data_IF_527621283958
#
_entry.id   IF_527621283958
#
_cell.length_a   1.000
_cell.length_b   1.000
_cell.length_c   1.000
_cell.angle_alpha   90.00
_cell.angle_beta   90.00
_cell.angle_gamma   90.00
#
_symmetry.space_group_name_H-M   'P 1'
#
loop_
_entity.id
_entity.type
_entity.pdbx_description
1 polymer ?
#
# COMPACT_ATOMS: atom_id res chain seq x y z
N UNK A 1 64.09 -18.39 27.42
CA UNK A 1 63.18 -18.31 28.01
C UNK A 1 62.46 -16.32 27.38
N UNK A 2 63.08 -15.49 27.80
CA UNK A 2 62.43 -13.86 27.45
C UNK A 2 62.28 -14.18 26.07
N UNK A 3 63.09 -14.75 24.91
CA UNK A 3 62.33 -14.35 23.43
C UNK A 3 61.26 -15.20 23.34
N UNK A 4 60.65 -16.10 23.73
CA UNK A 4 59.28 -16.44 23.36
C UNK A 4 58.22 -15.36 24.00
N UNK A 5 58.58 -15.01 25.12
CA UNK A 5 57.35 -13.97 25.71
C UNK A 5 57.26 -12.78 24.75
N UNK A 6 58.73 -12.53 24.41
CA UNK A 6 58.32 -11.10 23.20
C UNK A 6 57.55 -11.35 22.35
N UNK A 7 58.31 -12.14 21.51
CA UNK A 7 57.80 -12.57 20.00
C UNK A 7 55.92 -12.77 20.34
N UNK A 8 55.45 -13.17 21.34
CA UNK A 8 53.99 -13.54 21.24
C UNK A 8 53.13 -12.30 22.03
N UNK A 9 53.81 -11.48 22.69
CA UNK A 9 53.59 -10.00 22.40
C UNK A 9 53.29 -9.22 21.18
N UNK A 10 53.96 -9.43 20.26
CA UNK A 10 54.57 -8.99 19.24
C UNK A 10 53.03 -9.74 18.41
N UNK A 11 53.07 -10.65 18.53
CA UNK A 11 51.89 -11.57 17.69
C UNK A 11 50.60 -11.24 18.32
N UNK A 12 50.19 -10.88 19.20
CA UNK A 12 49.17 -10.38 19.91
C UNK A 12 48.43 -8.69 19.54
N UNK A 13 49.49 -8.05 19.57
CA UNK A 13 49.42 -6.36 18.88
C UNK A 13 49.31 -6.64 17.68
N UNK A 14 49.67 -7.24 16.62
CA UNK A 14 48.71 -7.33 15.78
C UNK A 14 47.51 -8.09 15.21
N UNK A 15 47.57 -9.07 16.40
CA UNK A 15 45.63 -9.92 16.57
C UNK A 15 44.68 -8.46 16.53
N UNK A 16 45.34 -7.85 17.75
CA UNK A 16 44.40 -7.17 18.26
C UNK A 16 44.21 -5.80 17.22
N UNK A 17 45.34 -5.08 16.67
CA UNK A 17 45.16 -4.42 15.33
C UNK A 17 44.25 -4.69 14.37
N UNK A 18 44.00 -5.64 13.87
CA UNK A 18 43.39 -6.14 12.64
C UNK A 18 41.69 -6.09 13.23
N UNK A 19 41.61 -7.04 14.54
CA UNK A 19 40.39 -6.86 15.11
C UNK A 19 39.97 -5.05 14.92
N UNK A 20 40.50 -4.36 15.73
CA UNK A 20 39.84 -2.98 16.42
C UNK A 20 39.82 -2.69 14.27
N UNK A 21 40.67 -2.77 13.72
CA UNK A 21 40.48 -2.62 11.92
C UNK A 21 39.45 -2.81 11.44
N UNK A 22 39.03 -4.12 11.76
CA UNK A 22 38.49 -4.46 10.86
C UNK A 22 36.61 -4.34 11.37
N UNK A 23 36.79 -4.40 12.96
CA UNK A 23 35.62 -3.33 13.84
C UNK A 23 35.54 -2.32 13.40
N UNK A 24 35.73 -1.26 13.09
CA UNK A 24 36.09 0.08 12.75
C UNK A 24 35.51 0.00 11.03
N UNK A 25 36.29 -0.51 10.40
CA UNK A 25 35.58 -0.63 9.26
C UNK A 25 34.06 -1.63 8.74
N UNK A 26 33.73 -2.18 10.08
CA UNK A 26 32.39 -2.75 9.76
C UNK A 26 31.54 -1.51 10.72
N UNK A 27 32.00 -1.07 11.33
CA UNK A 27 31.03 0.61 12.15
C UNK A 27 30.88 1.09 10.97
N UNK A 28 31.83 1.57 9.90
CA UNK A 28 31.73 2.48 9.21
C UNK A 28 30.64 2.40 8.18
N UNK A 29 30.96 1.14 7.71
CA UNK A 29 29.96 0.40 6.48
C UNK A 29 28.62 0.55 6.70
N UNK A 30 28.40 0.21 8.21
CA UNK A 30 27.16 -0.07 9.06
C UNK A 30 26.65 1.36 8.96
N UNK A 31 27.18 2.34 9.09
CA UNK A 31 26.96 4.01 9.40
C UNK A 31 26.63 4.27 8.08
N UNK A 32 26.98 3.80 6.89
CA UNK A 32 26.56 4.07 5.60
C UNK A 32 25.29 3.50 5.21
N UNK A 33 25.23 2.38 5.43
CA UNK A 33 23.95 1.57 5.25
C UNK A 33 22.65 2.03 6.09
N UNK A 34 22.83 2.55 7.26
CA UNK A 34 21.85 3.13 8.09
C UNK A 34 21.68 4.51 7.76
N UNK A 35 22.28 5.11 7.15
CA UNK A 35 22.08 6.41 6.15
C UNK A 35 21.48 6.58 5.49
N UNK A 36 21.69 5.90 3.88
CA UNK A 36 20.81 4.65 2.69
C UNK A 36 19.43 4.54 3.21
N UNK A 37 19.26 3.61 4.24
CA UNK A 37 17.73 3.01 4.34
C UNK A 37 17.52 4.58 4.91
N UNK A 38 17.50 5.36 6.02
CA UNK A 38 17.06 6.27 6.59
C UNK A 38 16.45 7.16 5.70
N UNK A 39 17.12 7.30 4.36
CA UNK A 39 16.90 8.33 3.14
C UNK A 39 15.96 7.80 2.46
N UNK A 40 16.26 6.30 1.68
CA UNK A 40 14.89 5.71 1.25
C UNK A 40 13.70 5.74 2.13
N UNK A 41 13.66 5.79 3.16
CA UNK A 41 12.39 5.33 4.22
C UNK A 41 12.08 6.44 4.23
N UNK A 42 12.59 7.73 4.28
CA UNK A 42 11.70 9.54 4.50
C UNK A 42 11.29 9.69 2.80
N UNK A 43 12.34 9.24 1.65
CA UNK A 43 11.49 9.46 0.26
C UNK A 43 10.44 8.40 0.26
N UNK A 44 10.38 7.25 0.37
CA UNK A 44 9.64 6.12 0.56
C UNK A 44 8.04 6.80 0.76
N UNK A 45 8.58 7.14 1.87
CA UNK A 45 7.18 7.44 3.08
C UNK A 45 6.43 8.64 2.09
N UNK A 46 7.19 9.85 1.79
CA UNK A 46 6.83 11.12 0.99
C UNK A 46 6.14 10.85 -0.42
N UNK A 47 6.42 10.27 -0.85
CA UNK A 47 6.24 9.25 -2.44
C UNK A 47 4.54 8.53 -2.19
N UNK A 48 4.86 8.16 -0.64
CA UNK A 48 3.28 7.18 -0.26
C UNK A 48 2.39 8.34 0.19
N UNK A 49 2.86 9.47 0.75
CA UNK A 49 1.86 10.42 1.40
C UNK A 49 1.28 11.14 -0.27
N UNK A 50 2.22 11.39 -0.67
CA UNK A 50 2.07 12.36 -2.17
C UNK A 50 0.72 11.50 -3.04
N UNK A 51 0.85 10.37 -3.08
CA UNK A 51 -0.04 9.49 -4.02
C UNK A 51 -1.24 8.98 -3.21
N UNK A 52 -1.57 9.15 -1.94
CA UNK A 52 -2.48 8.87 -0.89
C UNK A 52 -3.07 10.25 -1.33
N UNK A 53 -2.70 11.34 -0.91
CA UNK A 53 -3.22 12.83 -0.93
C UNK A 53 -3.72 12.92 -2.59
N UNK A 54 -3.15 12.59 -3.68
CA UNK A 54 -3.70 12.60 -5.12
C UNK A 54 -5.31 11.79 -5.11
N UNK A 55 -5.26 10.23 -4.83
CA UNK A 55 -6.46 9.89 -4.94
C UNK A 55 -7.36 9.99 -3.59
N UNK A 56 -7.26 10.58 -2.41
CA UNK A 56 -7.97 11.44 -1.73
C UNK A 56 -8.78 12.58 -2.77
N UNK A 57 -7.75 13.57 -3.25
CA UNK A 57 -8.60 14.66 -3.97
C UNK A 57 -9.16 14.06 -4.88
N UNK A 58 -8.77 13.24 -5.48
CA UNK A 58 -9.82 12.54 -7.14
C UNK A 58 -11.33 11.75 -6.64
N UNK A 59 -11.02 11.20 -5.37
CA UNK A 59 -12.31 10.76 -4.61
C UNK A 59 -13.25 11.81 -4.48
N UNK A 60 -12.35 12.85 -3.57
CA UNK A 60 -13.66 14.01 -3.47
C UNK A 60 -13.82 14.75 -4.57
N UNK A 61 -13.25 14.66 -5.32
CA UNK A 61 -13.82 15.60 -7.20
C UNK A 61 -15.07 14.92 -7.43
N UNK A 62 -15.04 13.01 -7.32
CA UNK A 62 -15.33 12.03 -7.87
C UNK A 62 -17.01 12.28 -6.69
N UNK A 63 -16.75 12.64 -5.37
CA UNK A 63 -18.19 12.60 -4.43
C UNK A 63 -18.75 14.16 -5.01
N UNK A 64 -17.83 15.28 -4.99
CA UNK A 64 -19.01 16.57 -5.78
C UNK A 64 -19.55 16.40 -6.75
N UNK A 65 -19.05 15.74 -7.48
CA UNK A 65 -19.61 15.34 -9.10
C UNK A 65 -20.59 14.77 -8.85
N UNK A 66 -20.73 13.77 -8.27
CA UNK A 66 -22.00 12.86 -7.97
C UNK A 66 -23.19 13.36 -6.76
N UNK A 67 -22.52 14.38 -6.09
CA UNK A 67 -23.41 15.17 -5.31
C UNK A 67 -24.77 15.96 -6.00
N UNK A 68 -23.18 16.26 -7.22
CA UNK A 68 -24.39 17.16 -7.79
C UNK A 68 -25.39 16.63 -9.14
N UNK A 69 -25.00 15.41 -9.32
CA UNK A 69 -25.77 14.57 -10.11
C UNK A 69 -26.88 13.92 -9.23
N UNK A 70 -26.78 13.82 -8.34
CA UNK A 70 -28.08 12.79 -7.33
C UNK A 70 -29.39 13.95 -7.57
N UNK A 71 -28.67 15.23 -6.80
CA UNK A 71 -29.19 16.71 -6.69
C UNK A 71 -30.18 16.87 -8.01
N UNK A 72 -29.72 16.62 -9.41
CA UNK A 72 -30.31 16.83 -10.69
C UNK A 72 -31.36 15.98 -10.89
N UNK A 73 -31.24 14.67 -10.23
CA UNK A 73 -32.35 13.70 -10.79
C UNK A 73 -33.50 13.62 -10.33
N UNK A 74 -34.73 14.37 -11.21
CA UNK A 74 -36.08 15.13 -10.50
C UNK A 74 -36.54 13.81 -11.48
N UNK A 75 -37.60 13.18 -11.25
CA UNK A 75 -38.66 12.36 -11.83
C UNK A 75 -39.40 12.61 -12.62
N UNK A 76 -39.12 14.20 -12.70
CA UNK A 76 -40.06 15.25 -14.29
C UNK A 76 -38.89 15.23 -15.51
N UNK A 77 -37.55 14.76 -14.86
CA UNK A 77 -36.72 14.97 -15.99
C UNK A 77 -36.66 13.53 -16.16
N UNK A 78 -36.82 12.29 -16.08
CA UNK A 78 -36.80 11.11 -16.18
C UNK A 78 -38.04 11.00 -16.78
N UNK A 79 -39.68 11.18 -16.54
CA UNK A 79 -40.84 11.39 -17.50
C UNK A 79 -39.91 11.83 -18.45
N UNK A 80 -39.73 13.39 -18.53
CA UNK A 80 -39.46 13.81 -19.83
C UNK A 80 -38.55 12.99 -20.89
N UNK A 81 -37.78 12.11 -20.54
CA UNK A 81 -36.95 10.92 -20.84
C UNK A 81 -37.56 10.13 -21.46
N UNK A 82 -38.48 9.80 -21.62
CA UNK A 82 -39.66 8.75 -21.62
C UNK A 82 -39.38 7.59 -20.78
N UNK A 83 -38.66 7.60 -19.33
CA UNK A 83 -38.82 6.59 -18.50
C UNK A 83 -40.34 6.50 -17.66
N UNK A 84 -40.66 5.76 -17.57
CA UNK A 84 -42.12 5.31 -17.04
C UNK A 84 -42.03 5.26 -15.10
N UNK A 85 -43.17 5.90 -14.49
CA UNK A 85 -42.88 5.26 -13.22
C UNK A 85 -43.35 3.91 -13.06
N UNK A 86 -42.58 3.54 -12.28
CA UNK A 86 -42.71 2.08 -11.85
C UNK A 86 -43.73 1.76 -11.01
N UNK A 87 -44.73 1.03 -11.28
CA UNK A 87 -46.08 0.81 -10.45
C UNK A 87 -45.61 -0.34 -9.36
N UNK A 88 -44.93 -1.02 -9.55
CA UNK A 88 -44.63 -2.32 -8.89
C UNK A 88 -43.03 -2.33 -8.85
N UNK A 89 -42.43 -2.05 -7.62
CA UNK A 89 -40.98 -1.87 -7.83
C UNK A 89 -40.93 -2.93 -6.71
N UNK A 90 -40.36 -4.20 -7.53
CA UNK A 90 -39.38 -5.67 -7.19
C UNK A 90 -38.20 -4.89 -5.77
N UNK A 91 -38.37 -5.04 -5.17
CA UNK A 91 -36.62 -4.87 -4.35
C UNK A 91 -36.22 -5.84 -4.04
N UNK A 92 -35.23 -6.48 -4.28
CA UNK A 92 -34.56 -7.67 -4.16
C UNK A 92 -33.72 -7.55 -2.62
N UNK A 93 -34.49 -7.70 -1.10
CA UNK A 93 -34.43 -8.47 -0.39
C UNK A 93 -33.30 -9.11 -0.33
N UNK A 94 -32.41 -8.61 0.64
CA UNK A 94 -31.26 -10.20 1.07
C UNK A 94 -31.85 -11.76 0.92
N UNK A 95 -32.69 -11.26 1.83
CA UNK A 95 -33.26 -12.96 1.34
C UNK A 95 -33.51 -13.92 0.23
N UNK A 96 -33.58 -13.06 -0.77
CA UNK A 96 -34.01 -13.66 -2.22
C UNK A 96 -32.83 -13.82 -3.01
N UNK A 97 -31.92 -13.75 -2.43
CA UNK A 97 -30.46 -13.50 -3.12
C UNK A 97 -29.95 -14.64 -3.30
N UNK A 98 -30.61 -15.82 -2.58
CA UNK A 98 -29.74 -17.00 -2.54
C UNK A 98 -30.94 -17.82 -4.26
N UNK A 99 -31.95 -17.41 -4.42
CA UNK A 99 -32.56 -17.69 -5.44
C UNK A 99 -32.84 -17.62 -6.85
N UNK A 100 -31.60 -15.88 -7.01
CA UNK A 100 -31.75 -15.70 -7.99
C UNK A 100 -30.20 -16.38 -8.71
N UNK A 101 -29.13 -16.99 -7.61
CA UNK A 101 -28.11 -17.45 -8.29
C UNK A 101 -28.24 -18.88 -8.60
N UNK A 102 -29.72 -19.43 -7.93
CA UNK A 102 -29.81 -20.68 -8.82
C UNK A 102 -30.16 -21.06 -9.99
N UNK A 103 -30.73 -19.75 -10.37
CA UNK A 103 -31.00 -19.61 -12.24
C UNK A 103 -30.39 -18.88 -12.60
N UNK A 104 -29.41 -19.12 -12.37
CA UNK A 104 -27.58 -18.75 -13.16
C UNK A 104 -27.12 -19.83 -13.62
N UNK A 105 -27.35 -21.45 -12.86
CA UNK A 105 -26.76 -22.54 -12.92
C UNK A 105 -27.86 -23.28 -14.15
N UNK A 106 -28.67 -23.25 -14.89
CA UNK A 106 -29.51 -23.99 -15.48
C UNK A 106 -28.43 -24.83 -16.87
N UNK A 107 -28.69 -25.70 -17.42
CA UNK A 107 -27.70 -26.91 -18.24
C UNK A 107 -27.73 -25.41 -19.17
N UNK A 108 -26.68 -25.44 -20.17
CA UNK A 108 -26.21 -24.92 -21.53
C UNK A 108 -27.19 -25.70 -22.13
N UNK A 109 -28.08 -26.12 -22.89
CA UNK A 109 -28.23 -27.09 -23.64
C UNK A 109 -27.98 -26.14 -24.94
N UNK A 110 -26.96 -26.68 -25.84
CA UNK A 110 -26.65 -26.86 -27.42
C UNK A 110 -27.81 -26.91 -28.45
#
# INVERSE_FOLDING_TARGET
MTNIVVAKFEEYDRKIFWVVACLGATALFAYVYFIGISVFAVVGRKEAEFKAGRTSAAVAELESAYAVLDGSIDPKMAEASGFLPVSDPRYISRENADAVVALGNGPSDR
#
